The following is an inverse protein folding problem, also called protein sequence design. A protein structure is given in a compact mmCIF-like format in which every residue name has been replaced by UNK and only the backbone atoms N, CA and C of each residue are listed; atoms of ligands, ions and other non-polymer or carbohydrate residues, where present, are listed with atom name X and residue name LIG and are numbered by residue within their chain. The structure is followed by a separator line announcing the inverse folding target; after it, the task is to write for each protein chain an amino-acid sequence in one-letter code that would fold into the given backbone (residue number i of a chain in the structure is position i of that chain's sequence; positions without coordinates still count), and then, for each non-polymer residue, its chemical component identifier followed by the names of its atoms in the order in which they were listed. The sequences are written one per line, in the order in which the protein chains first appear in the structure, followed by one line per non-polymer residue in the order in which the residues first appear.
data_IF_347525249059
#
_entry.id   IF_347525249059
#
_cell.length_a   1.000
_cell.length_b   1.000
_cell.length_c   1.000
_cell.angle_alpha   90.00
_cell.angle_beta   90.00
_cell.angle_gamma   90.00
#
_symmetry.space_group_name_H-M   'P 1'
#
loop_
_entity.id
_entity.type
_entity.pdbx_description
1 polymer ?
#
# COMPACT_ATOMS: atom_id res chain seq x y z
N UNK A 1 14.20 11.57 2.41
CA UNK A 1 14.98 10.28 2.29
C UNK A 1 13.42 9.49 2.33
N UNK A 2 13.86 8.45 1.14
CA UNK A 2 12.43 7.26 0.77
C UNK A 2 12.36 7.18 2.18
N UNK A 3 10.92 6.60 2.39
CA UNK A 3 10.42 5.97 3.50
C UNK A 3 9.65 5.13 3.02
N UNK A 4 10.18 3.83 3.71
CA UNK A 4 9.56 2.01 3.43
C UNK A 4 8.40 1.54 4.87
N UNK A 5 7.35 1.15 3.92
CA UNK A 5 6.38 0.70 5.00
C UNK A 5 6.09 -0.72 5.84
N UNK A 6 6.42 -0.81 7.11
CA UNK A 6 6.72 -1.98 8.12
C UNK A 6 5.46 -2.39 8.57
N UNK A 7 5.21 -3.67 8.70
CA UNK A 7 4.35 -4.15 9.94
C UNK A 7 5.13 -3.95 11.09
N UNK A 8 4.09 -3.52 12.33
CA UNK A 8 4.51 -3.27 13.77
C UNK A 8 4.89 -4.68 14.08
N UNK A 9 3.94 -5.54 13.70
CA UNK A 9 3.47 -6.69 15.04
C UNK A 9 4.55 -8.29 14.29
N UNK A 10 4.93 -7.99 12.82
CA UNK A 10 5.89 -9.05 12.11
C UNK A 10 7.29 -8.36 11.76
N UNK A 11 7.07 -7.53 12.00
CA UNK A 11 8.50 -6.49 11.31
C UNK A 11 8.42 -7.14 9.13
N UNK A 12 7.73 -7.30 9.13
CA UNK A 12 7.55 -7.87 7.22
C UNK A 12 7.52 -6.94 7.02
N UNK A 13 8.30 -6.24 5.49
CA UNK A 13 8.21 -4.56 4.61
C UNK A 13 7.08 -5.74 3.67
N UNK A 14 6.71 -6.68 3.13
CA UNK A 14 5.12 -7.59 2.27
C UNK A 14 4.01 -6.73 2.86
N UNK A 15 4.05 -5.44 2.18
CA UNK A 15 2.71 -4.69 2.56
C UNK A 15 2.10 -3.99 1.29
N UNK A 16 0.48 -5.30 1.33
CA UNK A 16 -0.25 -5.18 0.34
C UNK A 16 -1.25 -3.60 0.52
N UNK A 17 -1.69 -2.57 -0.65
CA UNK A 17 -2.28 -1.62 -0.17
C UNK A 17 -3.01 -2.14 -1.76
N UNK A 18 -4.52 -2.45 -1.34
CA UNK A 18 -5.87 -2.31 -2.95
C UNK A 18 -6.24 -1.29 -2.89
N UNK A 19 -5.76 -1.22 -4.47
CA UNK A 19 -5.76 -0.49 -5.48
C UNK A 19 -7.08 -0.40 -6.41
N UNK A 20 -8.14 0.29 -6.63
CA UNK A 20 -9.04 0.09 -7.56
C UNK A 20 -8.44 1.07 -9.17
N UNK A 21 -8.82 0.06 -9.79
CA UNK A 21 -8.38 0.78 -10.93
C UNK A 21 -9.74 0.99 -11.84
N UNK A 22 -9.85 2.44 -11.75
CA UNK A 22 -10.83 2.93 -12.82
C UNK A 22 -10.32 2.99 -14.43
N UNK A 23 -11.67 3.53 -15.22
CA UNK A 23 -11.49 3.90 -16.82
C UNK A 23 -11.62 5.34 -16.63
N UNK A 24 -9.84 6.26 -16.89
CA UNK A 24 -10.31 7.12 -17.21
C UNK A 24 -10.91 7.22 -18.61
N UNK A 25 -12.05 7.96 -18.87
CA UNK A 25 -12.36 8.36 -20.67
C UNK A 25 -11.83 9.55 -21.19
N UNK A 26 -11.24 10.44 -20.20
CA UNK A 26 -10.31 11.67 -21.00
C UNK A 26 -9.39 11.51 -21.17
N UNK A 27 -8.25 10.40 -20.80
CA UNK A 27 -7.20 9.92 -20.89
C UNK A 27 -7.28 8.73 -21.70
N UNK A 28 -8.57 8.25 -22.21
CA UNK A 28 -8.17 6.84 -22.74
C UNK A 28 -7.45 5.50 -22.18
N UNK A 29 -7.11 5.76 -20.58
CA UNK A 29 -6.53 4.31 -20.19
C UNK A 29 -6.60 4.11 -19.02
N UNK A 30 -6.65 3.02 -18.11
CA UNK A 30 -6.37 2.64 -16.74
C UNK A 30 -5.72 3.24 -16.11
N UNK A 31 -6.44 4.11 -14.99
CA UNK A 31 -5.75 4.94 -14.31
C UNK A 31 -6.13 4.26 -12.56
N UNK A 32 -4.87 4.12 -11.67
CA UNK A 32 -5.09 3.51 -10.56
C UNK A 32 -5.11 4.82 -9.76
N UNK A 33 -6.77 4.79 -9.16
CA UNK A 33 -7.37 5.44 -8.43
C UNK A 33 -6.41 5.48 -6.95
N UNK A 34 -7.31 6.16 -5.94
CA UNK A 34 -7.23 6.22 -4.25
C UNK A 34 -6.79 4.89 -3.61
N UNK A 35 -6.53 4.41 -2.55
CA UNK A 35 -6.30 3.45 -1.83
C UNK A 35 -8.14 2.93 -1.43
N UNK A 36 -8.10 2.02 -2.12
CA UNK A 36 -10.03 1.77 -1.30
C UNK A 36 -10.22 1.18 -0.15
N UNK A 37 -8.95 0.23 0.39
CA UNK A 37 -8.75 -0.14 1.51
C UNK A 37 -7.31 -0.07 2.62
N UNK A 38 -7.54 0.43 3.99
CA UNK A 38 -6.01 0.32 4.62
C UNK A 38 -5.20 -1.19 3.97
N UNK A 39 -3.73 -0.35 3.69
CA UNK A 39 -2.82 -1.62 4.01
C UNK A 39 -2.63 -2.09 5.14
N UNK A 40 -2.16 -3.31 4.22
CA UNK A 40 -2.15 -4.55 5.49
C UNK A 40 -1.06 -5.40 5.28
N UNK A 41 -0.43 -6.00 6.05
CA UNK A 41 0.77 -7.12 5.69
C UNK A 41 0.40 -8.45 5.17
N UNK A 42 0.98 -8.64 4.22
CA UNK A 42 0.84 -10.08 3.37
C UNK A 42 1.52 -11.34 4.33
N UNK A 43 2.34 -11.34 5.53
CA UNK A 43 2.85 -12.41 6.17
C UNK A 43 1.72 -12.58 7.02
N UNK A 44 1.26 -11.86 8.31
CA UNK A 44 0.68 -11.76 9.45
C UNK A 44 -0.63 -11.08 9.59
N UNK A 45 -1.66 -10.14 8.23
CA UNK A 45 -2.35 -10.00 8.01
C UNK A 45 -3.14 -9.14 8.79
N UNK A 46 -1.87 -8.26 9.35
CA UNK A 46 -2.38 -7.16 10.06
C UNK A 46 -2.57 -5.87 9.75
N UNK A 47 -3.23 -4.96 10.27
CA UNK A 47 -3.16 -3.47 9.80
C UNK A 47 -2.45 -2.43 10.52
N UNK A 48 -1.75 -2.73 11.37
CA UNK A 48 -0.86 -2.21 12.40
C UNK A 48 0.46 -1.97 11.60
N UNK A 49 0.62 -0.83 10.47
CA UNK A 49 1.77 -0.14 9.27
C UNK A 49 2.07 1.09 9.97
N UNK A 50 3.79 0.65 9.97
CA UNK A 50 4.19 2.25 9.99
C UNK A 50 5.20 2.55 9.03
N UNK A 51 5.67 3.88 9.10
CA UNK A 51 6.33 4.13 8.15
C UNK A 51 7.74 4.45 8.71
N UNK A 52 8.82 4.00 8.31
CA UNK A 52 10.34 4.18 8.58
C UNK A 52 11.39 4.68 7.22
N UNK A 53 12.34 5.37 8.22
CA UNK A 53 13.14 6.03 7.25
C UNK A 53 13.95 5.06 6.79
N UNK A 54 14.31 4.97 5.11
CA UNK A 54 14.87 3.36 4.70
C UNK A 54 16.36 4.33 4.63
N UNK A 55 17.45 3.57 5.34
CA UNK A 55 18.41 3.52 5.55
C UNK A 55 19.89 4.17 4.13
#
# INVERSE_FOLDING_TARGET
MPTEKRCKDCGSTEIHCQMLAHWDAEEDDWVMGTPVDPPFCGDCHSFEIEDVEAD
#
